data_IF_663015437334
#
_entry.id   IF_663015437334
#
_cell.length_a   1.000
_cell.length_b   1.000
_cell.length_c   1.000
_cell.angle_alpha   90.00
_cell.angle_beta   90.00
_cell.angle_gamma   90.00
#
_symmetry.space_group_name_H-M   'P 1'
#
loop_
_entity.id
_entity.type
_entity.pdbx_description
1 polymer ?
#
# COMPACT_ATOMS: atom_id res chain seq x y z
N UNK A 1 -4.96 -3.28 -14.38
CA UNK A 1 -4.37 -3.15 -13.02
C UNK A 1 -5.79 -2.48 -11.84
N UNK A 2 -6.02 -3.40 -10.76
CA UNK A 2 -7.16 -3.11 -9.99
C UNK A 2 -6.58 -2.24 -8.82
N UNK A 3 -6.46 -1.15 -9.35
CA UNK A 3 -6.13 0.09 -8.80
C UNK A 3 -7.37 0.43 -8.28
N UNK A 4 -8.33 0.63 -6.79
CA UNK A 4 -9.00 1.42 -6.43
C UNK A 4 -8.59 2.58 -5.48
N UNK A 5 -8.44 3.89 -6.60
CA UNK A 5 -7.80 5.19 -5.76
C UNK A 5 -8.64 5.89 -6.24
N UNK A 6 -8.98 6.76 -5.25
CA UNK A 6 -10.30 7.04 -4.92
C UNK A 6 -9.86 8.87 -4.31
N UNK A 7 -10.23 10.41 -5.26
CA UNK A 7 -9.83 11.29 -4.59
C UNK A 7 -11.11 11.75 -4.08
N UNK A 8 -11.63 10.97 -3.18
CA UNK A 8 -12.75 11.63 -2.58
C UNK A 8 -12.99 12.92 -2.19
N UNK A 9 -12.09 13.17 -1.39
CA UNK A 9 -12.24 14.35 -0.21
C UNK A 9 -10.85 14.61 -0.23
N UNK A 10 -10.79 16.07 -0.05
CA UNK A 10 -9.64 16.96 0.05
C UNK A 10 -9.62 17.39 1.55
N UNK A 11 -9.21 15.87 1.87
CA UNK A 11 -8.96 16.50 3.87
C UNK A 11 -7.50 17.27 3.65
N UNK A 12 -7.87 18.08 4.04
CA UNK A 12 -6.14 19.40 3.97
C UNK A 12 -6.24 19.23 5.42
N UNK A 13 -5.21 18.52 6.00
CA UNK A 13 -4.72 19.19 7.29
C UNK A 13 -3.70 20.22 7.01
N UNK A 14 -3.22 21.17 7.98
CA UNK A 14 -1.83 21.86 8.07
C UNK A 14 -1.65 21.23 9.24
N UNK A 15 -0.02 21.14 9.06
CA UNK A 15 1.04 20.65 10.28
C UNK A 15 1.16 22.18 11.19
N UNK A 16 1.91 22.31 12.01
CA UNK A 16 2.55 22.84 12.88
C UNK A 16 3.37 24.34 12.30
N UNK A 17 3.79 23.71 11.24
CA UNK A 17 4.72 25.25 10.05
C UNK A 17 3.89 25.33 8.83
N UNK A 18 2.30 25.03 9.00
CA UNK A 18 1.57 25.74 7.62
C UNK A 18 1.07 24.75 6.95
N UNK A 19 2.13 23.56 6.60
CA UNK A 19 2.04 22.31 5.08
C UNK A 19 0.79 21.86 5.22
N UNK A 20 0.15 22.20 3.92
CA UNK A 20 -1.05 21.33 3.69
C UNK A 20 -1.09 20.28 2.95
N UNK A 21 -1.68 18.80 3.32
CA UNK A 21 -1.52 17.78 3.01
C UNK A 21 -3.04 17.54 2.43
N UNK A 22 -2.72 16.59 0.89
CA UNK A 22 -3.79 16.28 0.82
C UNK A 22 -4.00 14.30 0.82
N UNK A 23 -4.83 14.16 1.28
CA UNK A 23 -4.42 12.50 1.47
C UNK A 23 -5.51 11.79 0.47
N UNK A 24 -5.16 10.70 -0.27
CA UNK A 24 -5.71 9.86 -1.24
C UNK A 24 -6.48 8.57 -0.32
N UNK A 25 -6.96 7.92 -0.51
CA UNK A 25 -7.91 6.88 -0.51
C UNK A 25 -7.31 5.60 -1.48
N UNK A 26 -6.35 4.78 -1.16
CA UNK A 26 -5.90 4.04 -1.73
C UNK A 26 -6.39 2.49 -1.26
N UNK A 27 -6.92 1.50 -2.15
CA UNK A 27 -6.74 0.11 -2.34
C UNK A 27 -6.28 -0.27 -3.11
N UNK A 28 -5.53 -1.77 -2.21
CA UNK A 28 -4.87 -2.50 -2.95
C UNK A 28 -5.54 -4.13 -2.79
N UNK A 29 -5.70 -4.81 -3.77
CA UNK A 29 -6.26 -6.29 -3.38
C UNK A 29 -5.38 -7.05 -3.86
N UNK A 30 -4.98 -8.08 -3.00
CA UNK A 30 -4.04 -9.21 -3.22
C UNK A 30 -4.73 -10.24 -4.23
N UNK A 31 -3.52 -10.37 -5.58
CA UNK A 31 -3.69 -11.36 -6.44
C UNK A 31 -4.64 -12.39 -6.31
N UNK A 32 -5.53 -12.78 -7.25
CA UNK A 32 -6.23 -13.76 -6.92
C UNK A 32 -7.05 -13.88 -5.61
N UNK A 33 -7.64 -12.95 -5.15
CA UNK A 33 -7.60 -12.33 -3.70
C UNK A 33 -7.91 -13.50 -2.84
N UNK A 34 -6.38 -13.80 -2.86
CA UNK A 34 -6.14 -14.95 -2.10
C UNK A 34 -5.55 -14.26 -0.93
N UNK A 35 -6.44 -14.91 0.27
CA UNK A 35 -6.47 -14.20 2.26
C UNK A 35 -5.29 -14.27 2.40
N UNK A 36 -4.25 -14.13 2.12
CA UNK A 36 -2.71 -13.51 2.94
C UNK A 36 -2.92 -12.82 4.00
N UNK A 37 -3.58 -12.00 4.23
CA UNK A 37 -3.68 -10.75 5.64
C UNK A 37 -4.15 -12.18 6.94
N UNK A 38 -4.62 -13.08 6.36
CA UNK A 38 -5.06 -13.76 7.81
C UNK A 38 -3.67 -14.59 8.62
N UNK A 39 -2.63 -14.63 7.89
CA UNK A 39 -1.41 -14.63 8.50
C UNK A 39 -0.61 -13.52 9.09
N UNK A 40 -0.46 -13.11 10.25
CA UNK A 40 -0.12 -12.14 10.89
C UNK A 40 1.53 -12.24 10.13
N UNK A 41 2.13 -13.22 9.94
CA UNK A 41 3.59 -12.51 9.72
C UNK A 41 3.77 -11.51 8.15
N UNK A 42 2.93 -11.86 7.34
CA UNK A 42 2.48 -11.48 6.52
C UNK A 42 1.95 -10.40 6.35
N UNK A 43 0.80 -9.82 7.03
CA UNK A 43 0.31 -8.53 7.38
C UNK A 43 1.28 -7.98 8.02
N UNK A 44 2.36 -8.21 8.51
CA UNK A 44 3.11 -7.36 9.42
C UNK A 44 4.34 -6.77 8.20
N UNK A 45 4.72 -7.94 7.62
CA UNK A 45 5.73 -7.78 6.57
C UNK A 45 5.21 -6.45 5.80
N UNK A 46 4.11 -6.90 5.49
CA UNK A 46 3.41 -5.32 4.39
C UNK A 46 3.35 -4.65 5.01
N UNK A 47 3.26 -4.25 6.31
CA UNK A 47 2.79 -3.17 6.67
C UNK A 47 4.21 -2.62 7.02
N UNK A 48 5.08 -3.03 7.16
CA UNK A 48 6.27 -2.57 7.66
C UNK A 48 7.18 -1.94 6.39
N UNK A 49 6.41 -3.02 5.09
CA UNK A 49 7.27 -2.27 4.07
C UNK A 49 6.72 -0.83 3.25
N UNK A 50 5.11 -0.75 3.94
CA UNK A 50 4.54 0.41 3.11
C UNK A 50 5.09 1.69 3.73
N UNK A 51 5.61 1.37 5.53
CA UNK A 51 5.76 2.71 6.07
C UNK A 51 7.20 3.45 5.57
N UNK A 52 7.97 1.94 5.03
CA UNK A 52 9.42 1.63 4.58
C UNK A 52 9.23 2.55 3.60
N UNK A 53 8.63 2.45 2.39
CA UNK A 53 8.34 3.26 0.92
C UNK A 53 8.36 4.56 1.47
N UNK A 54 7.26 4.47 2.11
CA UNK A 54 6.34 5.98 2.46
C UNK A 54 7.60 7.35 2.67
N UNK A 55 8.36 6.50 3.78
CA UNK A 55 9.33 7.26 4.61
C UNK A 55 10.20 7.76 3.56
N UNK A 56 10.53 6.70 2.48
CA UNK A 56 11.81 6.76 1.51
C UNK A 56 11.61 8.03 0.32
N UNK A 57 10.50 7.97 0.31
CA UNK A 57 9.10 8.97 -1.02
C UNK A 57 8.51 9.87 -0.21
N UNK A 58 8.93 10.86 1.00
CA UNK A 58 7.81 11.52 0.93
C UNK A 58 7.03 11.37 1.14
N UNK A 59 5.93 10.00 1.28
CA UNK A 59 4.42 10.11 1.62
C UNK A 59 4.36 9.37 3.10
N UNK A 60 2.75 9.98 3.19
CA UNK A 60 2.63 10.32 4.59
C UNK A 60 1.42 9.20 4.98
N UNK A 61 1.25 8.26 5.47
CA UNK A 61 0.47 7.07 6.02
C UNK A 61 -0.12 7.46 7.34
N UNK A 62 -1.24 7.92 7.05
CA UNK A 62 -2.33 8.73 7.97
C UNK A 62 -3.22 7.09 8.70
N UNK A 63 -3.47 6.72 7.68
CA UNK A 63 -4.24 5.57 8.02
C UNK A 63 -3.73 4.08 7.38
N UNK A 64 -3.66 2.94 7.50
CA UNK A 64 -3.24 1.67 7.28
C UNK A 64 -4.29 0.59 7.60
N UNK A 65 -4.95 -0.27 7.38
CA UNK A 65 -5.45 -1.61 7.93
C UNK A 65 -6.10 -2.00 6.29
N UNK A 66 -6.30 -3.59 6.93
CA UNK A 66 -6.43 -4.98 6.00
C UNK A 66 -8.30 -5.35 6.07
N UNK A 67 -8.77 -5.66 5.26
CA UNK A 67 -10.14 -5.86 5.18
C UNK A 67 -10.45 -7.18 5.85
N UNK A 68 -12.12 -7.12 6.03
CA UNK A 68 -12.00 -8.00 6.55
C UNK A 68 -12.27 -9.70 5.85
N UNK A 69 -12.03 -9.44 4.87
CA UNK A 69 -11.53 -10.24 3.64
C UNK A 69 -10.46 -10.98 3.88
N UNK A 70 -9.61 -10.58 4.39
CA UNK A 70 -8.17 -11.02 4.44
C UNK A 70 -7.22 -10.50 3.01
N UNK A 71 -8.36 -9.75 2.20
CA UNK A 71 -7.43 -9.89 0.97
C UNK A 71 -7.13 -8.54 0.25
N UNK A 72 -7.17 -7.42 1.42
CA UNK A 72 -6.94 -6.31 0.72
C UNK A 72 -6.45 -5.57 2.05
N UNK A 73 -5.99 -4.30 0.74
CA UNK A 73 -4.96 -3.18 2.21
C UNK A 73 -6.26 -1.48 1.78
N UNK A 74 -6.30 -0.99 2.85
CA UNK A 74 -6.92 0.31 2.99
C UNK A 74 -5.53 1.18 3.17
N UNK A 75 -5.42 2.55 2.79
CA UNK A 75 -4.47 3.14 2.52
C UNK A 75 -5.01 4.52 2.67
N UNK A 76 -4.96 5.38 3.87
CA UNK A 76 -4.59 6.92 3.80
C UNK A 76 -3.36 8.03 3.41
N UNK A 77 -2.92 7.91 2.13
CA UNK A 77 -1.65 8.32 2.44
C UNK A 77 -1.68 10.11 1.86
N UNK A 78 -0.77 10.64 2.24
CA UNK A 78 -0.65 11.89 1.41
C UNK A 78 0.74 11.76 0.45
N UNK A 79 0.49 12.34 -0.73
CA UNK A 79 1.34 12.07 -2.04
C UNK A 79 2.26 13.61 -2.16
N UNK A 80 3.20 13.42 -1.97
CA UNK A 80 4.08 14.51 -2.68
C UNK A 80 3.27 15.42 -4.32
N UNK A 81 3.62 16.34 -4.18
CA UNK A 81 2.72 17.16 -5.72
C UNK A 81 3.45 16.78 -6.56
N UNK A 82 4.82 16.16 -6.41
CA UNK A 82 5.53 16.15 -7.49
C UNK A 82 5.33 14.83 -8.20
N UNK A 83 4.54 13.90 -6.99
CA UNK A 83 4.05 12.46 -7.80
C UNK A 83 2.87 12.03 -8.09
N UNK A 84 2.86 11.51 -8.92
CA UNK A 84 1.23 11.09 -8.99
C UNK A 84 0.91 10.34 -8.49
N UNK A 85 -0.47 9.96 -7.96
CA UNK A 85 -0.59 8.39 -7.40
C UNK A 85 -0.69 7.03 -7.97
N UNK A 86 -0.82 7.29 -9.60
CA UNK A 86 -0.41 6.30 -10.38
C UNK A 86 1.01 5.51 -9.68
N UNK A 87 1.86 6.62 -9.77
CA UNK A 87 3.57 6.25 -9.47
C UNK A 87 3.69 5.90 -8.06
N UNK A 88 2.61 6.37 -6.47
CA UNK A 88 2.93 5.84 -5.62
C UNK A 88 2.52 4.61 -5.51
N UNK A 89 1.13 4.46 -6.35
CA UNK A 89 0.54 3.02 -5.89
C UNK A 89 1.43 2.16 -6.62
N UNK A 90 2.66 2.57 -8.03
CA UNK A 90 3.32 1.37 -8.20
C UNK A 90 4.22 1.53 -6.91
N UNK A 91 5.05 2.41 -6.39
CA UNK A 91 5.85 2.07 -5.39
C UNK A 91 5.49 1.49 -4.70
N UNK A 92 4.47 1.55 -3.67
CA UNK A 92 3.66 0.71 -2.69
C UNK A 92 3.88 -0.89 -3.09
N UNK A 93 3.08 -0.98 -4.14
CA UNK A 93 2.89 -2.38 -4.87
C UNK A 93 4.21 -3.28 -4.65
N UNK A 94 5.36 -2.53 -6.04
CA UNK A 94 6.16 -3.09 -6.22
C UNK A 94 7.39 -3.28 -5.31
N UNK A 95 7.35 -2.34 -4.15
CA UNK A 95 8.01 -2.61 -3.34
C UNK A 95 8.06 -3.57 -2.39
N UNK A 96 6.56 -3.42 -1.60
CA UNK A 96 5.94 -4.65 -0.53
C UNK A 96 6.07 -5.79 -1.14
N UNK A 97 6.01 -6.27 -2.42
CA UNK A 97 5.84 -7.38 -3.54
C UNK A 97 7.17 -7.75 -2.89
N UNK A 98 8.01 -6.85 -3.71
CA UNK A 98 9.57 -7.50 -3.26
C UNK A 98 9.93 -8.26 -2.12
N UNK A 99 9.78 -7.43 -1.32
CA UNK A 99 9.94 -7.89 0.65
C UNK A 99 9.32 -8.54 1.10
N UNK A 100 7.70 -8.79 0.94
CA UNK A 100 7.03 -9.72 1.30
C UNK A 100 7.66 -11.09 0.46
N UNK A 101 8.42 -11.49 -0.76
CA UNK A 101 8.87 -12.98 -1.20
C UNK A 101 10.11 -12.62 -0.83
N UNK A 102 10.53 -11.79 -0.90
CA UNK A 102 12.25 -12.06 0.00
C UNK A 102 12.20 -12.46 1.24
N UNK A 103 11.25 -11.98 2.39
CA UNK A 103 11.44 -12.59 3.70
C UNK A 103 10.33 -13.80 3.77
N UNK A 104 9.27 -14.32 2.93
CA UNK A 104 8.67 -15.30 3.67
C UNK A 104 8.33 -15.56 1.93
N UNK A 105 9.56 -16.79 1.93
CA UNK A 105 9.98 -17.24 -0.06
C UNK A 105 8.77 -18.35 -0.26
N UNK A 106 7.87 -19.08 0.79
CA UNK A 106 7.21 -19.78 0.27
C UNK A 106 5.79 -19.30 -0.20
N UNK A 107 5.79 -17.81 0.27
CA UNK A 107 4.50 -16.99 -0.91
C UNK A 107 5.11 -17.23 -2.39
N UNK A 108 6.28 -16.71 -2.68
CA UNK A 108 6.66 -17.28 -4.41
C UNK A 108 6.18 -18.29 -5.02
N UNK A 109 5.88 -19.27 -4.11
CA UNK A 109 5.46 -20.57 -4.95
C UNK A 109 3.88 -20.14 -5.22
N UNK A 110 2.82 -19.71 -4.33
CA UNK A 110 1.72 -19.45 -4.99
C UNK A 110 1.67 -18.62 -5.87
N UNK A 111 2.92 -17.25 -5.97
CA UNK A 111 2.37 -16.36 -6.83
C UNK A 111 3.21 -16.72 -7.99
N UNK A 112 2.88 -17.90 -9.34
CA UNK A 112 4.26 -17.84 -10.12
C UNK A 112 4.40 -16.71 -11.13
N UNK A 113 3.82 -15.57 -11.14
CA UNK A 113 3.90 -14.56 -11.95
C UNK A 113 4.64 -13.62 -11.20
N UNK A 114 5.25 -13.85 -10.06
CA UNK A 114 5.40 -13.18 -9.17
C UNK A 114 4.97 -11.66 -8.60
N UNK A 115 3.61 -11.32 -8.45
CA UNK A 115 3.08 -10.41 -8.27
C UNK A 115 1.71 -11.16 -6.94
N UNK A 116 2.04 -10.13 -5.53
CA UNK A 116 1.52 -10.08 -5.08
C UNK A 116 0.13 -9.65 -4.91
N UNK A 117 0.27 -8.34 -5.61
CA UNK A 117 -1.08 -7.66 -5.68
C UNK A 117 -1.87 -7.64 -7.27
N UNK A 118 -2.72 -7.82 -7.15
CA UNK A 118 -3.52 -7.63 -8.18
C UNK A 118 -3.24 -6.55 -9.11
N UNK A 119 -3.28 -6.96 -10.59
CA UNK A 119 -2.72 -5.60 -11.45
C UNK A 119 -3.72 -4.46 -11.90
#
# INVERSE_FOLDING_TARGET
>A
MDIIATTKYKNQTADDVGHQYNFQHIVLVTKYRYKMFRNPKTTETIRSAFYDVAGRYKMIIKELSFGEDFAHAHLEVSIPNTMSIAYAVQLLKGFSSYIVFKKISNHRLRYQRGHFWTA
#
